data_IF_298809193296
#
_entry.id   IF_298809193296
#
_cell.length_a   1.000
_cell.length_b   1.000
_cell.length_c   1.000
_cell.angle_alpha   90.00
_cell.angle_beta   90.00
_cell.angle_gamma   90.00
#
_symmetry.space_group_name_H-M   'P 1'
#
loop_
_entity.id
_entity.type
_entity.pdbx_description
1 polymer ?
#
# COMPACT_ATOMS: atom_id res chain seq x y z
N UNK A 1 -18.40 29.02 44.48
CA UNK A 1 -17.95 30.42 44.55
C UNK A 1 -18.82 31.61 43.84
N UNK A 2 -20.17 32.07 43.70
CA UNK A 2 -20.39 32.71 43.22
C UNK A 2 -19.39 34.18 43.14
N UNK A 3 -19.31 34.93 41.96
CA UNK A 3 -18.36 35.93 41.92
C UNK A 3 -19.05 37.19 42.87
N UNK A 4 -18.17 37.49 43.91
CA UNK A 4 -18.46 38.69 44.49
C UNK A 4 -18.60 39.74 44.18
N UNK A 5 -18.67 40.41 43.22
CA UNK A 5 -18.83 41.40 42.60
C UNK A 5 -20.09 41.73 41.56
N UNK A 6 -20.54 40.27 41.10
CA UNK A 6 -21.51 40.30 40.77
C UNK A 6 -22.68 38.95 40.74
N UNK A 7 -23.70 39.61 42.01
CA UNK A 7 -24.35 38.41 42.71
C UNK A 7 -25.77 38.38 42.13
N UNK A 8 -26.04 38.95 40.86
CA UNK A 8 -27.10 38.81 40.14
C UNK A 8 -26.84 38.18 39.03
N UNK A 9 -25.34 37.76 38.34
CA UNK A 9 -25.14 37.03 37.28
C UNK A 9 -24.56 35.93 37.92
N UNK A 10 -25.22 34.91 37.19
CA UNK A 10 -24.80 33.22 37.40
C UNK A 10 -23.39 32.74 36.99
N UNK A 11 -23.16 32.66 37.52
CA UNK A 11 -21.08 32.15 36.81
C UNK A 11 -20.65 30.98 36.46
N UNK A 12 -21.41 29.98 37.39
CA UNK A 12 -21.32 28.37 37.14
C UNK A 12 -22.14 27.90 35.83
N UNK A 13 -23.58 28.37 36.07
CA UNK A 13 -24.36 27.89 35.12
C UNK A 13 -24.23 28.42 33.64
N UNK A 14 -23.80 29.62 33.61
CA UNK A 14 -23.15 30.09 32.34
C UNK A 14 -21.75 29.24 31.45
N UNK A 15 -20.80 29.15 32.59
CA UNK A 15 -19.94 28.34 32.19
C UNK A 15 -19.76 27.13 32.22
N UNK A 16 -20.72 26.16 32.43
CA UNK A 16 -21.01 24.94 32.20
C UNK A 16 -21.86 24.64 31.21
N UNK A 17 -22.90 25.64 31.01
CA UNK A 17 -23.68 25.80 29.66
C UNK A 17 -22.61 26.36 28.11
N UNK A 18 -21.72 27.09 28.29
CA UNK A 18 -20.47 27.23 27.85
C UNK A 18 -19.80 26.25 27.17
N UNK A 19 -18.99 24.92 28.48
CA UNK A 19 -18.15 24.50 28.54
C UNK A 19 -19.08 23.24 27.31
N UNK A 20 -20.43 22.87 28.48
CA UNK A 20 -21.39 21.57 27.40
C UNK A 20 -21.61 22.30 25.87
N UNK A 21 -21.78 23.51 25.56
CA UNK A 21 -21.21 23.80 24.15
C UNK A 21 -20.34 23.61 23.12
N UNK A 22 -19.33 23.73 24.12
CA UNK A 22 -18.10 23.70 23.46
C UNK A 22 -17.75 22.02 23.01
N UNK A 23 -18.26 21.25 23.87
CA UNK A 23 -17.62 20.05 23.64
C UNK A 23 -18.20 19.04 22.96
N UNK A 24 -20.18 19.85 22.43
CA UNK A 24 -20.91 19.10 21.53
C UNK A 24 -20.93 19.69 20.14
N UNK A 25 -20.05 21.49 20.21
CA UNK A 25 -19.35 21.52 19.08
C UNK A 25 -18.45 20.43 18.47
N UNK A 26 -17.24 20.19 19.45
CA UNK A 26 -16.30 19.05 18.85
C UNK A 26 -16.90 18.18 19.01
N UNK A 27 -18.11 17.37 19.34
CA UNK A 27 -18.46 16.02 19.11
C UNK A 27 -18.91 15.93 17.44
N UNK A 28 -19.77 17.33 17.48
CA UNK A 28 -20.23 17.28 15.69
C UNK A 28 -19.61 17.61 14.88
N UNK A 29 -18.06 18.46 15.14
CA UNK A 29 -17.09 17.94 14.10
C UNK A 29 -16.36 17.32 13.82
N UNK A 30 -16.11 15.84 14.96
CA UNK A 30 -15.44 14.92 14.95
C UNK A 30 -16.86 13.60 14.37
N UNK A 31 -17.68 13.97 14.14
CA UNK A 31 -18.65 12.78 13.71
C UNK A 31 -18.99 13.53 11.90
N UNK A 32 -18.58 14.59 11.73
CA UNK A 32 -18.69 14.70 10.08
C UNK A 32 -16.93 14.36 9.70
N UNK A 33 -16.15 14.25 10.60
CA UNK A 33 -14.58 14.77 10.08
C UNK A 33 -14.19 13.49 10.13
N UNK A 34 -14.56 12.32 10.72
CA UNK A 34 -13.71 10.87 11.12
C UNK A 34 -14.61 9.88 11.28
N UNK A 35 -13.99 8.93 10.23
CA UNK A 35 -14.88 7.58 10.27
C UNK A 35 -15.06 6.59 11.48
N UNK A 36 -14.33 7.31 12.31
CA UNK A 36 -14.41 6.60 13.51
C UNK A 36 -15.70 6.84 14.70
N UNK A 37 -16.80 8.00 13.94
CA UNK A 37 -17.67 8.10 14.58
C UNK A 37 -19.22 7.31 13.41
N UNK A 38 -18.91 6.43 13.17
CA UNK A 38 -19.61 5.41 11.87
C UNK A 38 -20.02 4.32 13.27
N UNK A 39 -21.23 3.68 12.39
CA UNK A 39 -21.28 2.92 13.99
C UNK A 39 -20.62 1.31 13.08
N UNK A 40 -20.72 0.50 13.72
CA UNK A 40 -19.81 -0.88 13.51
C UNK A 40 -20.24 -1.01 12.14
N UNK A 41 -21.23 -1.30 12.16
CA UNK A 41 -22.05 -1.80 10.60
C UNK A 41 -22.26 -1.32 9.39
N UNK A 42 -21.11 0.21 9.54
CA UNK A 42 -21.42 1.39 8.33
C UNK A 42 -20.18 0.71 7.59
N UNK A 43 -20.82 0.41 6.21
CA UNK A 43 -19.82 -0.08 5.55
C UNK A 43 -18.63 0.60 5.02
N UNK A 44 -18.46 2.09 5.39
CA UNK A 44 -17.38 2.58 4.90
C UNK A 44 -16.32 3.21 7.10
N UNK A 45 -16.85 2.08 8.16
CA UNK A 45 -15.96 2.00 8.76
C UNK A 45 -14.18 1.64 9.03
N UNK A 46 -13.88 2.53 9.49
CA UNK A 46 -12.57 1.68 9.25
C UNK A 46 -12.30 0.63 10.58
N UNK A 47 -11.97 -0.84 9.26
CA UNK A 47 -12.16 -1.79 10.07
C UNK A 47 -13.55 -2.71 10.38
N UNK A 48 -13.54 -3.18 9.46
CA UNK A 48 -15.20 -4.05 10.07
C UNK A 48 -14.59 -4.58 11.28
N UNK A 49 -16.14 -5.01 11.73
CA UNK A 49 -16.06 -5.59 13.59
C UNK A 49 -15.17 -7.03 13.13
N UNK A 50 -13.76 -6.84 13.86
CA UNK A 50 -12.99 -8.34 13.23
C UNK A 50 -11.55 -8.14 12.68
N UNK A 51 -11.73 -6.69 12.08
CA UNK A 51 -10.31 -6.55 10.76
C UNK A 51 -8.96 -5.83 12.18
N UNK A 52 -7.52 -6.37 11.85
CA UNK A 52 -7.15 -5.57 12.57
C UNK A 52 -6.42 -4.07 12.03
N UNK A 53 -6.04 -3.16 12.49
CA UNK A 53 -5.65 -2.17 12.28
C UNK A 53 -4.52 -2.98 10.99
N UNK A 54 -3.57 -3.17 10.87
CA UNK A 54 -2.74 -3.67 9.84
C UNK A 54 -3.37 -4.30 9.00
N UNK A 55 -4.44 -5.23 8.48
CA UNK A 55 -5.14 -5.76 7.76
C UNK A 55 -6.12 -4.57 6.73
N UNK A 56 -6.42 -3.71 7.79
CA UNK A 56 -7.01 -2.19 7.24
C UNK A 56 -6.18 -1.45 6.72
N UNK A 57 -4.60 -1.40 6.70
CA UNK A 57 -3.63 -0.69 6.29
C UNK A 57 -3.01 -1.22 5.03
N UNK A 58 -3.30 -2.51 4.92
CA UNK A 58 -2.95 -3.42 3.48
C UNK A 58 -4.33 -3.45 2.53
N UNK A 59 -5.31 -3.42 2.88
CA UNK A 59 -6.30 -3.39 2.07
C UNK A 59 -6.99 -2.29 1.69
N UNK A 60 -7.07 -1.12 2.69
CA UNK A 60 -7.34 0.17 2.33
C UNK A 60 -6.21 1.24 1.40
N UNK A 61 -7.23 2.09 0.04
CA UNK A 61 -5.97 2.45 -0.68
C UNK A 61 -4.73 3.41 0.13
N UNK A 62 -3.84 3.34 -0.76
CA UNK A 62 -3.22 4.54 0.17
C UNK A 62 -3.20 5.64 -0.20
N UNK A 63 -3.19 6.60 1.17
CA UNK A 63 -4.02 7.87 1.70
C UNK A 63 -2.91 8.88 0.59
N UNK A 64 -3.55 8.97 -0.53
CA UNK A 64 -2.91 10.23 -1.26
C UNK A 64 -3.41 11.64 -0.81
N UNK A 65 -2.44 12.10 0.54
CA UNK A 65 -3.04 13.49 1.37
C UNK A 65 -1.37 13.46 2.26
N UNK A 66 -1.77 15.10 2.68
CA UNK A 66 -0.59 15.73 3.91
C UNK A 66 -1.07 15.19 5.00
N UNK A 67 -1.44 14.24 5.62
CA UNK A 67 -2.67 13.51 7.29
C UNK A 67 -1.60 12.92 7.58
N UNK A 68 -0.60 13.01 8.48
CA UNK A 68 0.52 12.47 9.30
C UNK A 68 -0.18 10.96 10.12
N UNK A 69 0.40 9.97 9.73
CA UNK A 69 -0.69 9.18 11.02
C UNK A 69 0.91 8.51 11.51
N UNK A 70 0.44 8.02 12.77
CA UNK A 70 1.25 7.04 13.33
C UNK A 70 1.58 5.89 13.08
N UNK A 71 0.48 4.94 12.24
CA UNK A 71 0.06 3.68 12.31
C UNK A 71 1.11 3.08 10.58
N UNK A 72 1.65 2.30 10.54
CA UNK A 72 2.31 2.08 9.53
C UNK A 72 2.04 -0.06 9.31
N UNK A 73 2.55 -0.04 8.02
CA UNK A 73 2.02 -1.68 8.11
C UNK A 73 3.79 -1.77 7.42
N UNK A 74 4.30 -2.94 9.05
CA UNK A 74 5.76 -3.08 8.25
C UNK A 74 6.17 -4.10 7.26
N UNK A 75 6.81 -3.96 6.13
CA UNK A 75 7.35 -4.72 5.27
C UNK A 75 7.22 -6.16 5.75
N UNK A 76 7.83 -6.91 6.76
CA UNK A 76 7.66 -7.99 6.90
C UNK A 76 5.95 -8.49 7.03
N UNK A 77 5.03 -7.80 7.88
CA UNK A 77 4.11 -7.86 7.33
C UNK A 77 2.73 -8.05 6.13
N UNK A 78 3.51 -7.10 5.78
CA UNK A 78 3.02 -7.34 4.29
C UNK A 78 3.18 -8.54 3.43
N UNK A 79 4.38 -8.47 3.67
CA UNK A 79 4.34 -10.16 3.20
C UNK A 79 3.77 -11.17 3.50
N UNK A 80 3.25 -11.20 4.75
CA UNK A 80 2.99 -12.13 5.73
C UNK A 80 1.66 -12.56 5.05
N UNK A 81 1.18 -11.29 5.17
CA UNK A 81 -0.46 -10.59 4.40
C UNK A 81 -0.60 -11.37 2.81
N UNK A 82 0.29 -11.04 2.44
CA UNK A 82 -0.04 -11.55 0.78
C UNK A 82 0.41 -12.92 0.36
N UNK A 83 1.06 -13.54 1.47
CA UNK A 83 1.34 -15.04 1.10
C UNK A 83 0.02 -15.98 2.01
N UNK A 84 -0.53 -15.35 3.09
CA UNK A 84 -2.03 -15.86 3.30
C UNK A 84 -3.00 -15.95 2.37
N UNK A 85 -3.38 -14.42 1.80
CA UNK A 85 -3.90 -14.16 0.97
C UNK A 85 -3.94 -14.86 -0.24
N UNK A 86 -2.13 -15.13 -0.86
CA UNK A 86 -2.91 -16.48 -1.56
C UNK A 86 -3.17 -18.02 -1.15
N UNK A 87 -2.76 -18.17 -0.11
CA UNK A 87 -3.13 -19.45 0.38
C UNK A 87 -4.73 -19.70 0.68
N UNK A 88 -5.27 -18.34 1.10
CA UNK A 88 -6.94 -18.41 1.15
C UNK A 88 -7.40 -18.30 0.00
N UNK A 89 -6.87 -17.80 -1.28
CA UNK A 89 -6.91 -18.11 -2.55
C UNK A 89 -7.52 -19.73 -3.34
N UNK A 90 -5.98 -20.09 -2.78
CA UNK A 90 -5.82 -21.87 -3.35
C UNK A 90 -6.98 -22.68 -2.68
N UNK A 91 -7.40 -22.18 -1.71
CA UNK A 91 -8.40 -23.44 -0.62
C UNK A 91 -10.00 -22.72 -1.28
N UNK A 92 -10.13 -21.40 -1.24
CA UNK A 92 -11.63 -21.48 -1.88
C UNK A 92 -11.60 -21.60 -3.24
N UNK A 93 -10.65 -22.33 -3.54
CA UNK A 93 -10.83 -23.28 -5.00
C UNK A 93 -11.26 -22.26 -6.43
N UNK A 94 -10.81 -20.77 -6.07
CA UNK A 94 -10.93 -19.83 -7.40
C UNK A 94 -10.30 -20.63 -8.87
N UNK A 95 -10.20 -21.43 -9.67
CA UNK A 95 -9.43 -21.95 -10.58
C UNK A 95 -8.49 -20.55 -11.27
N UNK A 96 -7.56 -20.43 -10.99
CA UNK A 96 -6.16 -19.67 -12.02
C UNK A 96 -5.32 -19.47 -10.87
N UNK A 97 -4.71 -20.37 -9.98
CA UNK A 97 -3.74 -19.76 -8.79
C UNK A 97 -2.89 -21.50 -8.60
N UNK A 98 -3.12 -22.19 -9.40
CA UNK A 98 -2.15 -23.69 -9.47
C UNK A 98 -0.57 -23.20 -9.01
N UNK A 99 -0.36 -23.51 -7.77
CA UNK A 99 0.69 -23.73 -7.27
C UNK A 99 2.53 -24.00 -8.75
N UNK A 100 2.43 -22.96 -9.12
CA UNK A 100 3.79 -23.61 -9.28
C UNK A 100 4.83 -23.23 -8.44
N UNK A 101 5.19 -24.21 -8.42
CA UNK A 101 6.37 -24.63 -6.93
C UNK A 101 7.48 -24.41 -7.58
N UNK A 102 8.05 -23.59 -7.44
CA UNK A 102 9.33 -22.71 -8.18
C UNK A 102 9.45 -22.88 -10.04
N UNK A 103 8.75 -21.82 -10.66
CA UNK A 103 9.70 -21.75 -12.17
C UNK A 103 9.27 -20.09 -12.40
N UNK A 104 8.39 -19.15 -11.60
CA UNK A 104 8.23 -17.76 -12.10
C UNK A 104 8.60 -17.12 -11.04
N UNK A 105 10.23 -17.20 -10.68
CA UNK A 105 10.60 -15.65 -10.16
C UNK A 105 10.09 -14.85 -11.43
N UNK A 106 9.31 -14.11 -11.32
CA UNK A 106 9.11 -13.03 -12.58
C UNK A 106 10.69 -12.67 -13.17
N UNK A 107 11.76 -12.92 -14.06
CA UNK A 107 12.32 -13.24 -14.76
C UNK A 107 13.55 -12.15 -14.51
N UNK A 108 14.20 -12.05 -12.93
CA UNK A 108 14.73 -10.89 -11.86
C UNK A 108 15.19 -10.29 -13.08
N UNK A 109 14.06 -8.88 -13.15
CA UNK A 109 14.18 -7.62 -14.46
C UNK A 109 15.77 -7.37 -14.30
N UNK A 110 16.05 -8.08 -15.28
CA UNK A 110 17.38 -8.54 -15.60
C UNK A 110 17.98 -6.71 -15.70
N UNK A 111 18.91 -6.65 -14.54
CA UNK A 111 19.48 -5.50 -14.22
C UNK A 111 19.99 -5.52 -15.75
N UNK A 112 20.43 -4.20 -16.11
CA UNK A 112 20.81 -3.88 -17.26
C UNK A 112 22.11 -3.94 -17.63
N UNK A 113 23.30 -4.32 -16.81
CA UNK A 113 24.45 -4.82 -16.79
C UNK A 113 23.76 -6.89 -17.06
N UNK A 114 23.03 -7.40 -16.45
CA UNK A 114 23.15 -8.62 -16.78
C UNK A 114 21.91 -9.17 -18.32
N UNK A 115 21.53 -7.78 -18.87
CA UNK A 115 20.91 -7.89 -20.08
C UNK A 115 21.96 -7.30 -21.51
N UNK A 116 23.63 -6.78 -20.79
CA UNK A 116 24.71 -6.42 -21.74
C UNK A 116 25.15 -7.64 -21.57
N UNK A 117 25.41 -8.77 -20.57
CA UNK A 117 26.30 -9.61 -20.48
C UNK A 117 25.75 -10.84 -21.52
N UNK A 118 24.86 -10.48 -21.35
CA UNK A 118 23.54 -11.83 -22.15
C UNK A 118 24.15 -11.48 -23.80
N UNK A 119 23.95 -10.77 -24.21
CA UNK A 119 24.12 -10.16 -25.53
C UNK A 119 25.48 -9.91 -25.71
N UNK A 120 26.59 -9.76 -25.10
CA UNK A 120 27.81 -9.96 -25.23
C UNK A 120 28.18 -11.48 -25.48
N UNK A 121 27.58 -12.21 -24.53
CA UNK A 121 27.78 -13.66 -24.65
C UNK A 121 27.17 -13.94 -25.94
N UNK A 122 25.94 -13.90 -26.43
CA UNK A 122 25.67 -14.71 -27.70
C UNK A 122 26.03 -13.77 -29.07
N UNK A 123 26.81 -12.47 -28.87
CA UNK A 123 27.87 -12.12 -29.86
C UNK A 123 29.04 -13.15 -30.12
N UNK A 124 29.54 -13.01 -28.42
CA UNK A 124 31.11 -14.16 -28.88
C UNK A 124 30.49 -15.43 -29.24
N UNK A 125 29.67 -16.17 -28.63
CA UNK A 125 29.12 -17.87 -29.35
C UNK A 125 29.10 -17.78 -30.88
N UNK A 126 28.16 -16.90 -31.43
CA UNK A 126 27.66 -16.71 -32.59
C UNK A 126 29.05 -16.19 -33.49
N UNK A 127 29.86 -15.70 -32.94
CA UNK A 127 30.98 -15.13 -33.54
C UNK A 127 32.24 -16.73 -34.32
N UNK A 128 30.90 -16.48 -36.01
CA UNK A 128 31.83 -17.30 -36.82
C UNK A 128 32.71 -16.63 -37.38
N UNK A 129 34.16 -17.02 -37.82
CA UNK A 129 35.02 -16.50 -38.52
C UNK A 129 34.70 -16.11 -40.22
N UNK A 130 34.18 -15.19 -40.83
CA UNK A 130 34.12 -14.97 -42.10
C UNK A 130 35.48 -15.75 -42.85
N UNK A 131 35.35 -16.68 -43.34
CA UNK A 131 36.88 -16.80 -44.10
C UNK A 131 36.00 -16.74 -45.34
N UNK A 132 37.13 -15.60 -46.01
CA UNK A 132 36.81 -14.95 -47.36
C UNK A 132 36.87 -16.68 -48.11
N UNK A 133 35.11 -16.35 -48.69
CA UNK A 133 35.72 -17.48 -49.65
C UNK A 133 36.46 -17.44 -51.18
N UNK A 134 37.35 -18.10 -51.37
CA UNK A 134 37.77 -18.02 -52.56
C UNK A 134 37.30 -18.13 -54.06
N UNK A 135 35.87 -16.72 -54.16
CA UNK A 135 35.84 -16.76 -56.01
C UNK A 135 37.21 -16.28 -56.23
N UNK A 136 37.87 -16.49 -57.07
CA UNK A 136 38.99 -15.86 -57.92
C UNK A 136 38.43 -14.64 -58.97
N UNK A 137 38.47 -13.67 -58.69
CA UNK A 137 38.42 -12.50 -59.88
C UNK A 137 39.91 -12.44 -60.50
N UNK A 138 40.41 -12.69 -61.24
CA UNK A 138 41.37 -12.16 -61.96
C UNK A 138 41.09 -11.06 -62.46
N UNK A 139 41.76 -9.87 -62.35
CA UNK A 139 42.11 -8.57 -63.08
C UNK A 139 42.75 -8.56 -62.60
N UNK A 140 44.35 -8.77 -63.95
CA UNK A 140 44.24 -8.62 -65.74
C UNK A 140 44.28 -7.38 -65.50
N UNK A 141 45.73 -6.76 -66.28
CA UNK A 141 46.41 -6.29 -66.35
C UNK A 141 47.19 -5.38 -65.86
#
# INVERSE_FOLDING_TARGET
MAGGNSINRTKYKNKAAHHAQALAKKRASKVRNTKSALGRYHEKAVAAPGESTEVALYKGAPVAGDAITTQSLSKKRAKKLARNMKYIRQRSGTPGDEMSVDEEAEPPKEGDVERVKKALWNLVENWQPVLPSGAGTTLGA
#
